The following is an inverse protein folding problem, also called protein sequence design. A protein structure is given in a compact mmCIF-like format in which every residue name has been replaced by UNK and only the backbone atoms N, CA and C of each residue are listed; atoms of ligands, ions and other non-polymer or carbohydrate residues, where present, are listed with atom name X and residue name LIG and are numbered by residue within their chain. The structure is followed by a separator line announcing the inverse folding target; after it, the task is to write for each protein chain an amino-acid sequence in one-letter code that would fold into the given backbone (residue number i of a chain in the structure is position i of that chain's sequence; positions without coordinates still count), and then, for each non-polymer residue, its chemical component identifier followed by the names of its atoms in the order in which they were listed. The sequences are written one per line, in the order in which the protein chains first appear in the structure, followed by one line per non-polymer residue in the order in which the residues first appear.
data_IF_163224961899
#
_entry.id   IF_163224961899
#
_cell.length_a   1.000
_cell.length_b   1.000
_cell.length_c   1.000
_cell.angle_alpha   90.00
_cell.angle_beta   90.00
_cell.angle_gamma   90.00
#
_symmetry.space_group_name_H-M   'P 1'
#
loop_
_entity.id
_entity.type
_entity.pdbx_description
1 polymer ?
#
# COMPACT_ATOMS: atom_id res chain seq x y z
N UNK A 1 21.25 5.14 -11.68
CA UNK A 1 19.98 5.41 -11.82
C UNK A 1 19.16 5.58 -10.85
N UNK A 2 17.86 6.28 -10.52
CA UNK A 2 17.13 6.09 -9.36
C UNK A 2 16.37 4.93 -10.04
N UNK A 3 15.53 3.87 -9.41
CA UNK A 3 14.68 2.85 -9.80
C UNK A 3 13.57 3.60 -10.46
N UNK A 4 12.70 2.84 -11.05
CA UNK A 4 11.52 3.73 -11.48
C UNK A 4 10.12 3.55 -10.64
N UNK A 5 8.98 4.70 -10.78
CA UNK A 5 8.10 4.56 -10.12
C UNK A 5 7.20 3.58 -10.63
N UNK A 6 6.89 2.24 -10.85
CA UNK A 6 5.97 1.84 -11.58
C UNK A 6 4.26 1.85 -11.67
N UNK A 7 3.44 2.88 -12.32
CA UNK A 7 2.18 2.80 -12.36
C UNK A 7 1.21 1.47 -13.17
N UNK A 8 0.22 0.76 -12.29
CA UNK A 8 -0.10 -0.46 -13.05
C UNK A 8 -2.09 0.47 -13.51
N UNK A 9 -2.05 0.45 -14.84
CA UNK A 9 -3.18 0.94 -14.86
C UNK A 9 -4.54 0.44 -15.11
N UNK A 10 -5.70 0.36 -14.85
CA UNK A 10 -6.89 -0.15 -15.20
C UNK A 10 -7.08 -0.59 -17.16
N UNK A 11 -7.40 -1.37 -17.47
CA UNK A 11 -7.61 -1.61 -18.48
C UNK A 11 -8.79 -1.12 -19.62
N UNK A 12 -9.85 -0.90 -18.69
CA UNK A 12 -10.41 0.60 -19.40
C UNK A 12 -9.64 1.90 -19.58
N UNK A 13 -9.90 2.39 -20.83
CA UNK A 13 -9.18 3.94 -21.24
C UNK A 13 -9.87 5.03 -20.63
N UNK A 14 -11.36 4.69 -20.97
CA UNK A 14 -12.08 5.44 -20.30
C UNK A 14 -12.18 6.25 -17.83
N UNK A 15 -11.67 5.13 -17.60
CA UNK A 15 -10.98 5.05 -16.42
C UNK A 15 -10.39 6.33 -15.95
N UNK A 16 -10.52 6.58 -14.29
CA UNK A 16 -9.65 7.65 -14.46
C UNK A 16 -8.15 7.78 -14.44
N UNK A 17 -8.00 6.60 -13.62
CA UNK A 17 -6.61 6.43 -13.97
C UNK A 17 -5.75 6.47 -12.67
N UNK A 18 -6.53 6.87 -11.54
CA UNK A 18 -6.09 7.32 -10.48
C UNK A 18 -4.32 6.91 -9.93
N UNK A 19 -4.06 5.52 -10.55
CA UNK A 19 -2.72 5.19 -10.17
C UNK A 19 -1.73 6.01 -10.92
N UNK A 20 -1.81 6.22 -12.70
CA UNK A 20 -0.92 7.09 -12.83
C UNK A 20 -0.56 8.36 -11.96
N UNK A 21 -2.10 9.16 -11.77
CA UNK A 21 -1.99 10.68 -10.95
C UNK A 21 -0.95 10.72 -9.91
N UNK A 22 -1.15 9.43 -9.29
CA UNK A 22 -0.56 9.29 -7.70
C UNK A 22 1.01 8.94 -8.06
N UNK A 23 1.23 7.59 -9.17
CA UNK A 23 3.07 7.75 -9.25
C UNK A 23 3.21 8.75 -9.69
N UNK A 24 2.93 9.68 -10.38
CA UNK A 24 3.78 10.69 -11.29
C UNK A 24 3.50 11.82 -10.42
N UNK A 25 2.98 12.09 -9.34
CA UNK A 25 3.45 12.64 -8.02
C UNK A 25 4.41 12.14 -7.32
N UNK A 26 4.41 10.65 -6.74
CA UNK A 26 5.66 10.65 -6.16
C UNK A 26 6.77 10.29 -7.32
N UNK A 27 6.53 9.88 -8.78
CA UNK A 27 8.17 10.08 -9.32
C UNK A 27 8.39 11.39 -9.25
N UNK A 28 7.32 12.49 -9.48
CA UNK A 28 8.15 13.92 -9.59
C UNK A 28 8.62 14.51 -8.62
N UNK A 29 8.01 13.99 -7.08
CA UNK A 29 8.86 14.54 -6.25
C UNK A 29 10.28 13.94 -5.95
N UNK A 30 10.09 12.53 -6.14
CA UNK A 30 11.59 12.22 -5.82
C UNK A 30 12.49 12.49 -7.07
N UNK A 31 12.53 12.38 -8.42
CA UNK A 31 13.00 12.47 -9.13
C UNK A 31 13.43 11.19 -10.18
N UNK A 32 12.32 10.44 -9.96
CA UNK A 32 12.45 9.16 -10.37
C UNK A 32 11.63 9.07 -11.44
N UNK A 33 12.24 7.94 -12.71
CA UNK A 33 11.05 7.53 -14.09
C UNK A 33 10.06 7.19 -13.60
N UNK A 34 9.36 7.33 -14.42
CA UNK A 34 8.04 6.99 -14.50
C UNK A 34 7.67 5.99 -15.36
N UNK A 35 7.56 4.72 -15.22
CA UNK A 35 7.25 3.46 -15.98
C UNK A 35 5.23 3.62 -15.76
N UNK A 36 4.59 3.39 -17.01
CA UNK A 36 3.37 2.70 -16.83
C UNK A 36 3.01 1.54 -18.00
N UNK A 37 2.36 1.08 -16.90
CA UNK A 37 1.89 -0.46 -17.43
C UNK A 37 0.63 -0.68 -17.80
N UNK A 38 0.29 -1.06 -18.93
CA UNK A 38 -1.50 -1.81 -19.38
C UNK A 38 -1.65 -2.92 -19.42
N UNK A 39 -2.17 -4.00 -19.42
CA UNK A 39 -2.41 -5.43 -20.41
C UNK A 39 -4.13 -5.13 -20.87
N UNK A 40 -3.45 -4.34 -22.35
CA UNK A 40 -4.79 -4.18 -23.01
C UNK A 40 -5.32 -5.64 -23.50
N UNK A 41 -5.05 -6.71 -23.53
CA UNK A 41 -5.50 -7.71 -23.59
C UNK A 41 -6.93 -8.28 -23.46
N UNK A 42 -8.03 -8.43 -24.78
CA UNK A 42 -9.47 -8.95 -24.31
C UNK A 42 -9.30 -10.12 -25.30
N UNK A 43 -10.11 -10.77 -24.86
CA UNK A 43 -10.76 -12.13 -25.31
C UNK A 43 -12.52 -12.06 -26.37
N UNK A 44 -12.86 -10.66 -26.16
CA UNK A 44 -13.74 -10.54 -27.05
C UNK A 44 -13.49 -9.90 -28.39
N UNK A 45 -12.11 -9.21 -28.69
CA UNK A 45 -11.36 -9.16 -29.43
C UNK A 45 -10.99 -9.94 -30.33
N UNK A 46 -10.04 -10.93 -29.56
CA UNK A 46 -9.31 -12.07 -30.09
C UNK A 46 -10.39 -12.87 -30.92
N UNK A 47 -11.35 -12.94 -29.80
CA UNK A 47 -12.95 -13.81 -30.87
C UNK A 47 -13.51 -13.05 -31.70
N UNK A 48 -13.33 -11.95 -31.90
CA UNK A 48 -14.11 -11.16 -33.11
C UNK A 48 -12.98 -11.05 -34.19
N UNK A 49 -11.95 -11.02 -34.14
CA UNK A 49 -11.09 -10.88 -35.20
C UNK A 49 -10.52 -12.31 -35.50
N UNK A 50 -10.98 -13.71 -34.82
CA UNK A 50 -10.62 -14.65 -35.15
C UNK A 50 -9.19 -15.32 -35.18
N UNK A 51 -8.51 -16.05 -36.20
CA UNK A 51 -7.17 -16.63 -36.45
C UNK A 51 -6.47 -15.39 -37.36
N UNK A 52 -7.37 -14.74 -38.00
CA UNK A 52 -6.61 -13.88 -39.41
C UNK A 52 -5.50 -12.95 -37.89
N UNK A 53 -3.95 -13.05 -38.55
CA UNK A 53 -2.78 -12.15 -38.09
C UNK A 53 -2.80 -11.07 -38.49
N UNK A 54 -3.32 -10.47 -39.77
CA UNK A 54 -3.16 -9.43 -40.16
C UNK A 54 -3.86 -8.55 -39.59
N UNK A 55 -5.22 -8.76 -39.03
CA UNK A 55 -6.37 -8.10 -38.41
C UNK A 55 -6.10 -8.11 -36.81
N UNK A 56 -5.83 -9.02 -36.25
CA UNK A 56 -5.00 -8.78 -34.91
C UNK A 56 -3.72 -7.79 -34.76
N UNK A 57 -2.93 -8.23 -35.90
CA UNK A 57 -1.84 -6.82 -35.56
C UNK A 57 -2.50 -5.76 -35.59
N UNK A 58 -3.21 -5.42 -36.94
CA UNK A 58 -3.97 -3.91 -37.20
C UNK A 58 -4.72 -3.92 -35.89
N UNK A 59 -5.49 -4.23 -35.46
CA UNK A 59 -6.17 -4.30 -34.22
C UNK A 59 -5.17 -3.93 -33.04
N UNK A 60 -4.61 -4.51 -32.47
CA UNK A 60 -3.42 -4.46 -31.79
C UNK A 60 -2.68 -2.61 -31.72
N UNK A 61 -2.24 -2.57 -33.47
CA UNK A 61 -1.87 -1.49 -33.15
C UNK A 61 -2.99 -0.31 -32.82
N UNK A 62 -3.78 -0.63 -33.31
CA UNK A 62 -4.93 0.62 -33.15
C UNK A 62 -5.30 1.05 -31.55
N UNK A 63 -5.24 -0.03 -30.92
CA UNK A 63 -5.14 -0.51 -28.99
C UNK A 63 -3.97 0.38 -28.45
N UNK A 64 -2.85 0.10 -29.09
CA UNK A 64 -1.71 0.51 -28.50
C UNK A 64 -1.77 2.20 -28.78
N UNK A 65 -2.16 2.81 -29.97
CA UNK A 65 -2.07 3.94 -30.40
C UNK A 65 -3.12 4.80 -29.61
N UNK A 66 -4.37 4.34 -29.21
CA UNK A 66 -5.04 4.51 -28.44
C UNK A 66 -4.78 4.88 -26.70
N UNK A 67 -4.16 3.62 -26.66
CA UNK A 67 -3.15 4.13 -25.55
C UNK A 67 -2.07 5.06 -25.05
N UNK A 68 -1.46 5.33 -26.10
CA UNK A 68 -0.41 6.47 -26.06
C UNK A 68 -1.18 7.23 -26.08
N UNK A 69 -2.33 8.10 -26.99
CA UNK A 69 -3.06 9.10 -26.95
C UNK A 69 -3.54 9.06 -25.37
N UNK A 70 -4.39 8.53 -24.82
CA UNK A 70 -5.16 8.62 -23.86
C UNK A 70 -3.59 8.75 -22.61
N UNK A 71 -2.67 8.56 -22.64
CA UNK A 71 -0.74 8.49 -21.62
C UNK A 71 -0.95 10.04 -21.91
N UNK A 72 -0.61 10.56 -23.41
CA UNK A 72 -0.48 12.07 -23.25
C UNK A 72 -1.20 13.24 -23.10
N UNK A 73 -2.59 12.45 -23.00
CA UNK A 73 -3.66 13.40 -22.23
C UNK A 73 -3.66 13.26 -20.78
N UNK A 74 -3.03 12.28 -20.16
CA UNK A 74 -2.78 12.07 -18.32
C UNK A 74 -1.39 12.76 -17.96
N UNK A 75 -0.97 13.24 -18.99
CA UNK A 75 0.84 13.01 -18.57
C UNK A 75 1.60 13.53 -19.91
N UNK A 76 2.77 14.81 -19.16
CA UNK A 76 4.09 14.31 -19.93
C UNK A 76 4.66 13.40 -20.89
N UNK A 77 4.44 13.19 -21.81
CA UNK A 77 4.67 11.98 -22.58
C UNK A 77 6.51 11.44 -22.82
N UNK A 78 7.48 13.08 -22.16
CA UNK A 78 8.76 12.63 -22.58
C UNK A 78 8.97 12.16 -20.98
N UNK A 79 8.45 11.99 -20.01
CA UNK A 79 9.13 12.03 -19.16
C UNK A 79 8.45 10.59 -18.18
N UNK A 80 7.36 9.52 -19.37
CA UNK A 80 6.76 8.45 -18.78
C UNK A 80 7.05 7.56 -19.97
N UNK A 81 7.65 6.15 -19.51
CA UNK A 81 7.83 4.99 -20.68
C UNK A 81 6.23 4.10 -20.49
N UNK A 82 5.96 4.02 -21.59
CA UNK A 82 4.67 3.00 -21.46
C UNK A 82 5.15 2.06 -22.04
N UNK A 83 4.68 0.94 -21.42
CA UNK A 83 4.38 -0.39 -22.02
C UNK A 83 3.49 -1.34 -22.08
N UNK A 84 2.26 -1.35 -22.82
CA UNK A 84 1.47 -1.93 -23.57
C UNK A 84 1.37 -3.69 -23.60
N UNK A 85 1.29 -4.48 -22.30
CA UNK A 85 0.69 -5.89 -22.41
C UNK A 85 -0.17 -6.50 -23.66
N UNK A 86 -0.07 -7.30 -24.18
CA UNK A 86 -0.99 -8.12 -24.71
C UNK A 86 -0.95 -9.57 -24.37
N UNK A 87 -1.49 -10.06 -23.08
CA UNK A 87 -1.52 -11.31 -22.50
C UNK A 87 -2.52 -11.22 -21.63
N UNK A 88 -2.98 -12.95 -21.90
CA UNK A 88 -4.25 -13.36 -21.92
C UNK A 88 -4.31 -13.70 -20.14
N UNK A 89 -3.33 -14.30 -19.44
CA UNK A 89 -2.64 -14.38 -17.80
C UNK A 89 -2.07 -12.72 -18.06
N UNK A 90 -2.90 -11.85 -17.05
CA UNK A 90 -2.05 -10.47 -17.16
C UNK A 90 -1.33 -11.03 -15.57
N UNK A 91 -1.72 -12.10 -14.85
CA UNK A 91 -0.70 -11.84 -13.27
C UNK A 91 0.39 -12.19 -13.68
N UNK A 92 0.89 -13.39 -14.89
CA UNK A 92 1.73 -13.65 -15.32
C UNK A 92 3.06 -12.44 -16.03
N UNK A 93 1.91 -11.65 -16.56
CA UNK A 93 2.70 -10.75 -17.04
C UNK A 93 3.47 -9.29 -16.91
N UNK A 94 2.79 -9.48 -15.56
CA UNK A 94 2.70 -8.28 -14.44
C UNK A 94 3.93 -8.28 -13.85
N UNK A 95 4.25 -9.59 -13.25
CA UNK A 95 5.03 -10.28 -12.57
C UNK A 95 6.53 -10.11 -13.59
N UNK A 96 6.29 -10.93 -14.96
CA UNK A 96 7.68 -10.82 -15.86
C UNK A 96 8.06 -9.17 -15.69
N UNK A 97 7.22 -8.20 -16.10
CA UNK A 97 7.41 -6.93 -16.43
C UNK A 97 7.87 -6.14 -14.86
N UNK A 98 7.57 -6.75 -13.53
CA UNK A 98 8.12 -6.05 -12.18
C UNK A 98 9.48 -6.59 -12.07
N UNK A 99 9.80 -8.09 -12.64
CA UNK A 99 10.88 -8.71 -12.14
C UNK A 99 12.00 -8.03 -12.84
N UNK A 100 11.59 -7.84 -14.45
CA UNK A 100 12.95 -7.03 -15.28
C UNK A 100 13.22 -5.77 -15.43
N UNK A 101 11.82 -4.79 -14.79
CA UNK A 101 12.13 -3.24 -14.18
C UNK A 101 12.72 -3.02 -13.03
N UNK A 102 12.54 -3.51 -11.79
CA UNK A 102 12.45 -3.96 -10.36
C UNK A 102 12.66 -2.78 -10.03
N UNK A 103 10.97 -1.98 -9.94
CA UNK A 103 10.65 -0.71 -9.17
C UNK A 103 10.92 -0.40 -8.11
N UNK A 104 11.59 0.90 -7.49
CA UNK A 104 11.29 1.50 -6.83
C UNK A 104 9.98 0.89 -5.78
N UNK A 105 8.89 1.38 -6.81
CA UNK A 105 7.68 1.13 -6.09
C UNK A 105 6.46 0.95 -7.08
N UNK A 106 5.20 -0.13 -6.71
CA UNK A 106 4.42 -0.36 -7.48
C UNK A 106 3.13 0.20 -6.91
N UNK A 107 2.69 1.29 -8.14
CA UNK A 107 1.04 1.86 -7.42
C UNK A 107 -0.29 1.24 -8.36
N UNK A 108 -1.16 0.82 -7.72
CA UNK A 108 -2.30 0.03 -8.15
C UNK A 108 -3.05 0.61 -7.54
N UNK A 109 -4.60 1.04 -8.71
CA UNK A 109 -5.50 1.29 -8.10
C UNK A 109 -6.39 -0.08 -7.78
N UNK A 110 -6.93 0.02 -6.58
CA UNK A 110 -8.21 -0.38 -5.89
C UNK A 110 -9.30 0.33 -5.93
N UNK A 111 -10.35 -0.85 -6.01
CA UNK A 111 -11.89 -0.47 -6.49
C UNK A 111 -12.64 0.29 -5.03
N UNK A 112 -13.17 1.06 -4.83
CA UNK A 112 -14.27 1.49 -3.52
C UNK A 112 -15.53 0.40 -3.80
N UNK A 113 -15.46 -0.14 -2.37
CA UNK A 113 -16.89 -0.69 -2.56
C UNK A 113 -18.16 0.48 -2.88
N UNK A 114 -19.59 0.25 -3.74
CA UNK A 114 -19.82 1.52 -4.04
C UNK A 114 -20.80 1.39 -2.37
N UNK A 115 -21.19 2.63 -1.75
CA UNK A 115 -21.45 2.88 -0.53
C UNK A 115 -21.19 2.20 1.01
N UNK A 116 -19.61 1.64 0.81
CA UNK A 116 -18.87 1.36 2.13
C UNK A 116 -17.33 1.96 1.65
N UNK A 117 -16.99 3.17 2.20
CA UNK A 117 -15.33 3.58 1.80
C UNK A 117 -14.03 2.32 2.50
N UNK A 118 -14.38 1.21 1.57
CA UNK A 118 -13.77 0.35 1.78
C UNK A 118 -12.85 -0.16 0.45
N UNK A 119 -11.73 -0.46 0.39
CA UNK A 119 -10.83 -1.34 -0.45
C UNK A 119 -11.91 -2.53 -1.17
N UNK A 120 -12.29 -2.82 -2.17
CA UNK A 120 -12.52 -3.81 -2.78
C UNK A 120 -11.07 -4.40 -3.71
N UNK A 121 -10.28 -5.21 -2.52
CA UNK A 121 -9.26 -6.09 -3.46
C UNK A 121 -8.96 -7.64 -4.05
N UNK A 122 -9.19 -7.22 -5.24
CA UNK A 122 -8.75 -8.43 -6.28
C UNK A 122 -7.81 -8.82 -6.01
N UNK A 123 -8.02 -10.47 -6.49
CA UNK A 123 -6.89 -11.57 -6.17
C UNK A 123 -5.41 -10.77 -7.02
N UNK A 124 -5.71 -9.90 -7.98
CA UNK A 124 -4.26 -9.35 -8.19
C UNK A 124 -3.40 -8.57 -7.28
N UNK A 125 -4.54 -7.83 -6.60
CA UNK A 125 -3.91 -6.97 -5.68
C UNK A 125 -3.37 -7.48 -4.50
N UNK A 126 -3.62 -8.41 -3.86
CA UNK A 126 -3.52 -9.24 -2.92
C UNK A 126 -2.41 -10.20 -3.20
N UNK A 127 -1.97 -10.19 -4.73
CA UNK A 127 -0.54 -11.07 -5.11
C UNK A 127 0.69 -10.12 -5.40
N UNK A 128 0.29 -8.73 -5.39
CA UNK A 128 1.13 -7.73 -5.60
C UNK A 128 1.49 -7.81 -4.44
N UNK A 129 0.58 -7.13 -3.25
CA UNK A 129 1.04 -6.95 -1.64
C UNK A 129 1.55 -8.11 -1.34
N UNK A 130 1.21 -9.36 -1.29
CA UNK A 130 2.23 -10.20 -1.13
C UNK A 130 3.35 -11.15 -1.20
N UNK A 131 3.42 -10.29 -2.85
CA UNK A 131 4.83 -10.73 -3.46
C UNK A 131 5.99 -10.11 -4.17
N UNK A 132 5.52 -8.91 -4.48
CA UNK A 132 6.55 -7.40 -5.06
C UNK A 132 7.40 -7.99 -4.34
N UNK A 133 8.22 -8.04 -5.13
CA UNK A 133 9.86 -7.83 -4.49
C UNK A 133 9.72 -6.00 -3.70
N UNK A 134 9.02 -5.20 -3.87
CA UNK A 134 8.81 -3.76 -3.68
C UNK A 134 7.70 -3.40 -3.16
N UNK A 135 7.93 -2.26 -2.46
CA UNK A 135 6.47 -1.64 -1.23
C UNK A 135 5.33 -1.37 -2.63
N UNK A 136 4.55 -1.59 -2.16
CA UNK A 136 2.96 -1.34 -2.87
C UNK A 136 2.35 -0.47 -2.18
N UNK A 137 2.05 0.52 -3.30
CA UNK A 137 0.77 1.82 -3.09
C UNK A 137 -0.69 1.46 -3.51
N UNK A 138 -1.49 1.48 -3.02
CA UNK A 138 -2.90 1.09 -3.34
C UNK A 138 -3.46 1.79 -3.26
N UNK A 139 -4.46 2.80 -4.27
CA UNK A 139 -4.93 3.98 -4.29
C UNK A 139 -6.34 4.06 -4.84
N UNK A 140 -7.10 4.70 -4.46
CA UNK A 140 -8.30 5.14 -4.31
C UNK A 140 -8.47 6.79 -5.17
N UNK A 141 -9.82 6.49 -5.87
CA UNK A 141 -10.02 7.68 -6.53
C UNK A 141 -10.07 9.46 -6.05
N UNK A 142 -9.44 9.49 -4.59
CA UNK A 142 -9.35 10.23 -4.05
C UNK A 142 -8.36 10.73 -3.99
N UNK A 143 -7.98 12.64 -4.96
CA UNK A 143 -6.78 12.69 -5.13
C UNK A 143 -5.86 13.53 -3.91
N UNK A 144 -4.94 13.72 -3.85
CA UNK A 144 -3.80 13.78 -2.77
C UNK A 144 -3.43 15.45 -2.34
N UNK A 145 -3.81 16.34 -1.46
CA UNK A 145 -3.23 17.47 -1.70
C UNK A 145 -2.02 18.01 -1.66
N UNK A 146 -1.38 19.20 -1.94
CA UNK A 146 0.04 19.36 -2.68
C UNK A 146 0.54 19.13 -1.10
N UNK A 147 0.14 18.56 -0.08
CA UNK A 147 1.02 18.48 1.22
C UNK A 147 0.32 17.21 1.96
N UNK A 148 0.24 15.84 1.37
CA UNK A 148 -0.71 15.03 1.81
C UNK A 148 -0.24 14.83 3.51
N UNK A 149 -1.34 14.05 4.05
CA UNK A 149 -1.07 13.73 5.15
C UNK A 149 -0.77 12.04 5.90
N UNK A 150 0.47 11.85 5.98
CA UNK A 150 0.61 10.62 6.20
C UNK A 150 1.04 9.90 7.42
N UNK A 151 0.27 8.20 7.61
CA UNK A 151 0.16 8.15 8.98
C UNK A 151 1.35 7.12 8.94
N UNK A 152 2.03 6.47 9.81
CA UNK A 152 2.65 5.18 9.85
C UNK A 152 2.40 4.30 10.69
N UNK A 153 1.57 3.06 10.28
CA UNK A 153 1.15 2.38 12.11
C UNK A 153 2.26 1.52 11.94
N UNK A 154 2.32 1.80 13.39
CA UNK A 154 3.63 0.75 13.94
C UNK A 154 3.62 -0.01 14.96
N UNK A 155 4.27 -1.01 15.22
CA UNK A 155 4.53 -1.86 16.30
C UNK A 155 5.34 -2.12 16.95
N UNK A 156 6.49 -1.37 17.52
CA UNK A 156 7.81 -1.45 18.14
C UNK A 156 7.82 -2.65 18.83
N UNK A 157 6.98 -3.60 19.06
CA UNK A 157 7.11 -4.92 19.50
C UNK A 157 8.21 -4.73 21.00
N UNK A 158 8.78 -5.77 21.32
CA UNK A 158 10.04 -5.84 22.54
C UNK A 158 11.19 -5.55 21.66
N UNK A 159 12.19 -4.94 22.35
CA UNK A 159 13.63 -4.84 21.92
C UNK A 159 14.66 -5.96 21.16
N UNK A 160 14.22 -6.93 21.25
CA UNK A 160 14.59 -8.21 20.96
C UNK A 160 14.12 -9.33 19.73
N UNK A 161 13.02 -8.26 19.08
CA UNK A 161 12.01 -9.03 18.09
C UNK A 161 11.83 -8.48 16.98
N UNK A 162 12.18 -9.03 15.54
CA UNK A 162 11.73 -8.82 14.19
C UNK A 162 11.19 -7.49 14.13
N UNK A 163 10.12 -7.14 14.82
CA UNK A 163 8.94 -6.50 14.67
C UNK A 163 9.53 -4.93 14.58
N UNK A 164 10.52 -4.44 15.81
CA UNK A 164 11.09 -3.84 15.95
C UNK A 164 11.79 -2.74 14.45
N UNK A 165 12.63 -3.61 13.63
CA UNK A 165 12.90 -3.77 12.06
C UNK A 165 11.95 -3.42 11.43
N UNK A 166 11.03 -4.22 11.28
CA UNK A 166 9.89 -3.61 10.49
C UNK A 166 9.04 -2.10 10.71
N UNK A 167 8.68 -2.52 12.22
CA UNK A 167 8.82 -0.64 12.81
C UNK A 167 9.35 0.58 12.10
N UNK A 168 10.36 0.15 12.32
CA UNK A 168 11.77 1.17 11.68
C UNK A 168 11.31 1.51 10.57
N UNK A 169 11.33 0.15 9.39
CA UNK A 169 10.82 -0.02 8.02
C UNK A 169 10.08 0.82 7.85
N UNK A 170 8.93 0.68 8.11
CA UNK A 170 7.89 1.39 8.48
C UNK A 170 7.81 2.88 8.52
N UNK A 171 9.09 3.29 9.64
CA UNK A 171 9.20 4.65 9.97
C UNK A 171 9.49 5.58 8.99
N UNK A 172 10.73 4.48 8.45
CA UNK A 172 11.40 5.00 7.50
C UNK A 172 10.98 5.61 6.42
N UNK A 173 10.05 4.62 5.82
CA UNK A 173 9.06 4.47 4.45
C UNK A 173 8.50 5.80 4.88
N UNK A 174 7.50 5.92 5.85
CA UNK A 174 6.86 6.90 5.73
C UNK A 174 7.54 7.91 5.69
N UNK A 175 8.60 8.56 6.74
CA UNK A 175 9.25 9.67 6.77
C UNK A 175 9.94 10.13 5.30
N UNK A 176 10.53 9.30 4.82
CA UNK A 176 10.97 9.33 3.34
C UNK A 176 9.67 9.94 2.37
N UNK A 177 8.64 9.43 2.14
CA UNK A 177 7.24 9.24 0.95
C UNK A 177 6.95 10.68 1.96
N UNK A 178 6.61 11.54 3.09
CA UNK A 178 6.24 12.35 3.54
C UNK A 178 7.15 13.20 3.72
N UNK A 179 8.24 13.75 3.08
CA UNK A 179 9.70 14.43 3.12
C UNK A 179 9.76 14.56 1.50
N UNK A 180 9.44 13.49 0.86
CA UNK A 180 9.11 13.99 -0.81
C UNK A 180 7.56 14.79 -1.27
N UNK A 181 7.13 14.24 -0.94
CA UNK A 181 5.74 15.09 -1.06
C UNK A 181 5.41 16.26 -0.08
N UNK A 182 6.56 17.27 0.33
CA UNK A 182 6.25 17.63 1.30
C UNK A 182 5.15 17.38 1.80
N UNK A 183 4.63 16.57 2.70
CA UNK A 183 3.80 16.27 3.42
C UNK A 183 3.87 15.99 4.64
N UNK A 184 2.73 15.87 5.78
CA UNK A 184 2.73 15.53 7.36
C UNK A 184 2.72 14.01 7.82
N UNK A 185 3.87 14.68 8.39
CA UNK A 185 4.28 12.76 9.06
C UNK A 185 3.53 12.70 10.37
N UNK A 186 2.56 11.81 10.55
CA UNK A 186 1.89 11.18 11.83
C UNK A 186 2.74 9.80 12.43
N UNK A 187 2.71 9.34 13.27
CA UNK A 187 3.14 7.64 14.05
C UNK A 187 2.01 7.15 14.41
N UNK A 188 1.27 5.83 14.52
CA UNK A 188 0.25 5.95 15.73
C UNK A 188 0.78 3.97 16.09
N UNK A 189 0.15 4.08 17.08
CA UNK A 189 -0.26 2.47 17.71
C UNK A 189 -1.32 2.12 18.41
N UNK A 190 -1.44 1.16 17.92
CA UNK A 190 -2.78 0.62 18.20
C UNK A 190 -2.26 -0.54 19.62
N UNK A 191 -2.74 -0.30 21.04
CA UNK A 191 -2.78 -1.35 22.01
C UNK A 191 -4.32 -1.97 21.29
N UNK A 192 -3.70 -3.43 21.54
CA UNK A 192 -4.88 -4.17 21.26
C UNK A 192 -5.79 -4.33 22.59
N UNK A 193 -6.93 -4.27 23.17
CA UNK A 193 -7.51 -4.62 24.01
C UNK A 193 -8.78 -5.21 23.58
N UNK A 194 -9.06 -6.03 24.81
CA UNK A 194 -10.47 -7.24 25.34
C UNK A 194 -11.47 -5.91 25.04
N UNK A 195 -12.32 -6.46 24.04
CA UNK A 195 -13.79 -6.02 24.27
C UNK A 195 -14.40 -5.52 25.63
N UNK A 196 -14.86 -4.08 25.80
CA UNK A 196 -15.63 -4.26 27.43
C UNK A 196 -16.54 -5.34 27.92
N UNK A 197 -16.99 -5.85 26.87
CA UNK A 197 -18.17 -6.77 27.58
C UNK A 197 -17.30 -8.33 28.13
N UNK A 198 -15.78 -8.55 27.58
CA UNK A 198 -15.07 -9.00 28.00
C UNK A 198 -14.73 -9.21 29.59
N UNK A 199 -13.71 -7.75 29.18
CA UNK A 199 -13.38 -6.98 30.53
C UNK A 199 -14.33 -7.37 31.51
N UNK A 200 -15.82 -6.93 31.45
CA UNK A 200 -16.65 -6.98 32.39
C UNK A 200 -16.48 -8.81 33.28
N UNK A 201 -16.57 -9.24 32.61
CA UNK A 201 -16.45 -10.93 32.57
C UNK A 201 -15.30 -11.51 33.60
N UNK A 202 -13.87 -10.97 32.54
CA UNK A 202 -13.16 -10.96 33.40
C UNK A 202 -12.91 -10.24 34.65
N UNK A 203 -12.91 -9.04 34.91
CA UNK A 203 -13.25 -7.93 35.81
C UNK A 203 -14.08 -8.81 37.30
N UNK A 204 -14.51 -9.91 37.13
CA UNK A 204 -15.14 -10.55 38.38
C UNK A 204 -14.30 -11.88 38.91
N UNK A 205 -13.79 -11.83 37.58
CA UNK A 205 -12.65 -13.24 37.72
C UNK A 205 -11.05 -12.76 38.53
N UNK A 206 -10.99 -11.43 37.75
CA UNK A 206 -9.28 -11.02 38.37
C UNK A 206 -9.66 -9.39 39.12
N UNK A 207 -9.40 -9.85 40.71
CA UNK A 207 -9.28 -8.41 41.15
C UNK A 207 -8.43 -7.77 40.43
N UNK A 208 -8.80 -6.13 40.86
CA UNK A 208 -7.40 -5.21 40.07
C UNK A 208 -6.88 -5.29 38.55
N UNK A 209 -7.66 -5.88 38.04
CA UNK A 209 -7.49 -6.08 36.49
C UNK A 209 -7.30 -4.46 35.82
N UNK A 210 -8.26 -3.32 35.74
CA UNK A 210 -8.12 -2.13 35.80
C UNK A 210 -6.68 -1.63 35.31
N UNK A 211 -6.51 -1.83 36.64
CA UNK A 211 -5.26 -0.87 37.37
C UNK A 211 -3.82 -1.77 37.17
N UNK A 212 -4.20 -3.46 36.53
CA UNK A 212 -2.55 -4.11 35.68
C UNK A 212 -2.51 -3.55 34.48
N UNK A 213 -4.17 -3.27 33.93
CA UNK A 213 -4.21 -2.61 32.63
C UNK A 213 -3.61 -1.07 32.03
N UNK A 214 -3.67 -0.41 33.04
CA UNK A 214 -3.20 0.93 33.35
C UNK A 214 -1.78 1.05 32.94
N UNK A 215 -1.14 0.24 33.85
CA UNK A 215 0.45 0.26 33.85
C UNK A 215 0.83 -0.04 32.44
N UNK A 216 -0.01 -1.55 32.16
CA UNK A 216 -0.01 -2.45 30.43
C UNK A 216 0.03 -0.90 29.74
N UNK A 217 -0.95 -0.02 29.88
CA UNK A 217 -0.77 0.69 28.56
C UNK A 217 -0.06 1.94 28.71
N UNK A 218 0.47 2.22 30.68
CA UNK A 218 1.17 3.89 29.94
C UNK A 218 3.50 2.72 30.14
N UNK A 219 3.45 1.69 30.14
CA UNK A 219 4.41 0.96 29.68
C UNK A 219 4.55 1.28 27.96
N UNK A 220 3.40 0.69 27.34
CA UNK A 220 3.24 1.06 26.08
C UNK A 220 3.61 1.83 25.43
N UNK A 221 3.08 3.09 26.07
CA UNK A 221 2.90 4.52 25.71
C UNK A 221 4.22 5.21 25.84
N UNK A 222 5.23 4.81 26.67
CA UNK A 222 6.41 5.41 27.37
C UNK A 222 7.15 4.79 26.60
N UNK A 223 6.87 3.39 25.62
CA UNK A 223 7.92 2.78 25.15
C UNK A 223 7.94 3.41 23.70
N UNK A 224 6.41 3.50 23.27
CA UNK A 224 6.38 3.87 21.74
C UNK A 224 6.76 5.35 21.54
N UNK A 225 6.64 6.11 22.88
CA UNK A 225 7.79 7.53 22.56
C UNK A 225 8.87 7.84 22.85
N UNK A 226 9.76 6.57 23.37
CA UNK A 226 11.08 6.37 23.38
C UNK A 226 11.34 6.26 21.66
N UNK A 227 10.88 5.13 21.42
CA UNK A 227 11.23 4.60 19.95
C UNK A 227 11.03 5.68 18.92
N UNK A 228 9.54 6.41 18.82
CA UNK A 228 9.46 7.38 18.36
C UNK A 228 10.39 9.23 18.25
N UNK A 229 10.57 9.30 19.52
CA UNK A 229 11.95 10.57 19.99
C UNK A 229 13.63 9.66 19.25
N UNK A 230 13.93 9.10 19.74
CA UNK A 230 14.72 8.54 19.10
C UNK A 230 15.09 8.00 17.67
N UNK A 231 14.16 7.96 16.80
CA UNK A 231 13.84 8.37 15.38
C UNK A 231 13.36 9.48 14.59
N UNK A 232 13.54 11.05 15.53
CA UNK A 232 13.06 11.99 15.16
C UNK A 232 11.56 12.71 15.44
N UNK A 233 10.80 11.83 15.60
CA UNK A 233 9.11 12.42 15.81
C UNK A 233 9.14 13.47 17.19
N UNK A 234 8.48 14.43 17.12
CA UNK A 234 7.87 15.26 18.48
C UNK A 234 6.96 14.56 18.17
N UNK A 235 6.56 15.00 19.98
CA UNK A 235 5.08 14.47 20.79
C UNK A 235 3.67 14.86 20.24
N UNK A 236 3.56 15.86 19.34
CA UNK A 236 2.73 16.20 18.74
C UNK A 236 2.26 15.32 17.34
N UNK A 237 3.54 14.52 17.07
CA UNK A 237 3.37 13.49 15.65
C UNK A 237 3.21 11.95 16.12
N UNK A 238 3.03 11.51 17.16
CA UNK A 238 3.04 10.70 17.88
C UNK A 238 1.72 10.71 18.58
N UNK A 239 0.76 8.86 18.39
CA UNK A 239 -0.27 8.55 19.15
C UNK A 239 -0.32 7.41 19.36
N UNK A 240 -1.13 6.69 20.55
CA UNK A 240 -1.33 6.00 20.88
C UNK A 240 -2.51 5.51 21.21
N UNK A 241 -3.50 4.33 20.28
CA UNK A 241 -4.65 4.17 20.37
C UNK A 241 -4.89 3.06 21.12
N UNK A 242 -6.23 3.13 21.56
CA UNK A 242 -6.66 1.74 22.50
C UNK A 242 -7.58 0.91 21.68
N UNK A 243 -8.03 -0.28 21.94
CA UNK A 243 -9.25 -1.11 20.48
C UNK A 243 -8.38 -1.70 19.78
N UNK A 244 -9.45 -2.54 19.28
CA UNK A 244 -9.05 -3.52 17.90
C UNK A 244 -8.69 -2.94 16.54
N UNK A 245 -7.36 -3.38 16.01
CA UNK A 245 -6.17 -2.67 15.75
C UNK A 245 -7.05 -2.04 14.33
N UNK A 246 -7.22 -2.70 13.57
CA UNK A 246 -7.58 -2.31 12.49
C UNK A 246 -9.05 -1.41 12.30
N UNK A 247 -10.04 -1.91 13.27
CA UNK A 247 -11.05 -0.55 13.12
C UNK A 247 -10.58 0.75 13.47
N UNK A 248 -9.66 0.59 14.80
CA UNK A 248 -9.38 1.67 15.36
C UNK A 248 -8.28 2.54 14.09
N UNK A 249 -7.45 2.42 13.43
CA UNK A 249 -6.30 2.94 12.25
C UNK A 249 -7.62 2.58 11.68
N UNK A 250 -8.28 2.83 11.09
CA UNK A 250 -9.39 3.13 10.22
C UNK A 250 -10.28 4.32 10.56
N UNK A 251 -10.89 4.65 11.57
CA UNK A 251 -11.18 5.42 12.77
C UNK A 251 -10.52 5.92 12.91
N UNK A 252 -9.16 6.57 13.03
CA UNK A 252 -8.14 7.90 13.24
C UNK A 252 -7.69 8.08 12.16
N UNK A 253 -7.77 7.44 10.80
CA UNK A 253 -7.52 7.96 9.07
C UNK A 253 -8.30 8.69 9.08
N UNK A 254 -9.37 8.74 9.18
CA UNK A 254 -11.31 9.65 9.08
C UNK A 254 -11.29 10.62 9.52
N UNK A 255 -11.02 10.30 11.01
CA UNK A 255 -10.79 11.78 11.84
C UNK A 255 -9.97 12.60 11.75
N UNK A 256 -8.95 12.29 11.43
CA UNK A 256 -7.64 13.30 10.89
C UNK A 256 -7.64 13.53 8.88
N UNK A 257 -8.46 12.68 8.62
CA UNK A 257 -8.37 12.69 7.06
C UNK A 257 -6.97 12.29 6.48
N UNK A 258 -6.66 11.79 6.64
CA UNK A 258 -5.15 10.84 6.54
C UNK A 258 -5.40 10.88 4.92
N UNK A 259 -4.43 11.04 4.12
CA UNK A 259 -4.02 10.67 2.50
C UNK A 259 -3.52 9.18 2.40
N UNK A 260 -3.00 8.72 3.24
CA UNK A 260 -2.08 7.99 3.22
C UNK A 260 -1.92 6.80 4.29
N UNK A 261 -1.91 6.42 4.83
CA UNK A 261 -2.20 4.98 5.83
C UNK A 261 -0.22 3.80 5.18
N UNK A 262 0.48 4.03 6.04
CA UNK A 262 1.82 3.21 5.93
C UNK A 262 1.71 2.08 6.80
N UNK A 263 2.06 1.02 6.36
CA UNK A 263 1.47 -0.58 7.40
C UNK A 263 2.52 -1.21 6.74
N UNK A 264 3.59 -2.36 7.37
CA UNK A 264 4.25 -3.30 7.22
C UNK A 264 3.44 -4.38 7.22
N UNK A 265 4.33 -5.45 6.00
CA UNK A 265 3.66 -6.88 6.11
C UNK A 265 4.45 -7.64 6.85
N UNK A 266 3.65 -7.90 8.12
CA UNK A 266 4.50 -9.00 8.95
C UNK A 266 5.12 -10.24 9.04
N UNK A 267 6.41 -10.42 9.34
CA UNK A 267 7.52 -11.50 8.75
C UNK A 267 7.19 -12.38 10.15
N UNK A 268 5.95 -13.26 10.44
CA UNK A 268 6.15 -14.06 11.49
C UNK A 268 7.35 -15.56 10.90
N UNK A 269 7.82 -16.10 11.83
CA UNK A 269 8.58 -17.07 11.63
C UNK A 269 8.05 -18.27 11.33
N UNK A 270 7.38 -18.06 10.23
CA UNK A 270 6.72 -19.73 9.75
C UNK A 270 7.42 -19.89 8.52
N UNK A 271 8.02 -21.26 7.87
CA UNK A 271 8.83 -21.61 6.87
C UNK A 271 7.50 -21.54 5.44
N UNK A 272 6.60 -20.93 5.76
CA UNK A 272 5.50 -20.29 4.32
C UNK A 272 5.57 -18.96 4.19
N UNK A 273 6.59 -18.56 3.28
CA UNK A 273 7.62 -17.25 2.81
C UNK A 273 6.29 -16.37 2.12
N UNK A 274 4.66 -16.47 2.59
CA UNK A 274 3.90 -15.75 1.96
C UNK A 274 3.11 -14.96 2.55
N UNK A 275 3.05 -15.03 3.77
CA UNK A 275 1.80 -14.46 4.96
C UNK A 275 1.63 -12.93 5.24
N UNK A 276 1.20 -12.26 4.08
CA UNK A 276 0.47 -11.35 5.06
C UNK A 276 -0.25 -10.91 6.46
N UNK A 277 0.07 -10.44 7.29
CA UNK A 277 -0.40 -11.00 8.84
C UNK A 277 -1.72 -10.70 8.56
N UNK A 278 -2.49 -11.15 9.74
CA UNK A 278 -4.23 -11.07 9.51
C UNK A 278 -4.52 -9.78 10.07
N UNK A 279 -3.78 -9.04 10.57
CA UNK A 279 -3.75 -8.17 11.21
C UNK A 279 -3.65 -6.82 10.13
N UNK A 280 -2.43 -7.43 9.48
CA UNK A 280 -2.26 -5.96 7.85
C UNK A 280 -3.26 -5.93 7.16
N UNK A 281 -3.82 -7.13 6.89
CA UNK A 281 -4.56 -7.29 6.17
C UNK A 281 -6.25 -6.79 6.38
N UNK A 282 -7.03 -7.27 7.45
CA UNK A 282 -7.57 -6.65 8.05
C UNK A 282 -7.34 -5.12 8.30
N UNK A 283 -6.32 -4.56 8.35
CA UNK A 283 -5.92 -3.09 8.22
C UNK A 283 -6.13 -2.21 6.84
N UNK A 284 -5.36 -3.17 5.96
CA UNK A 284 -5.55 -2.89 4.47
C UNK A 284 -7.16 -2.33 4.07
N UNK A 285 -7.29 -3.87 3.94
CA UNK A 285 -9.25 -4.00 3.79
C UNK A 285 -10.09 -2.83 4.55
N UNK A 286 -9.96 -2.29 5.63
CA UNK A 286 -10.25 -1.25 5.97
C UNK A 286 -10.29 -0.20 5.92
N UNK A 287 -8.89 0.26 5.78
CA UNK A 287 -8.44 1.78 5.49
C UNK A 287 -9.52 2.33 4.37
N UNK A 288 -9.94 3.52 4.64
CA UNK A 288 -10.47 4.56 3.63
C UNK A 288 -9.71 5.53 3.23
N UNK A 289 -8.50 5.12 3.10
CA UNK A 289 -7.08 6.36 2.44
C UNK A 289 -6.34 5.27 1.77
N UNK A 290 -5.50 5.91 1.26
CA UNK A 290 -4.20 5.33 0.67
C UNK A 290 -3.70 4.05 1.45
N UNK A 291 -2.99 3.24 1.23
CA UNK A 291 -2.29 2.49 1.49
C UNK A 291 -1.19 1.89 0.98
N UNK A 292 0.39 2.67 1.94
CA UNK A 292 1.64 1.96 1.16
C UNK A 292 1.70 0.70 2.12
N UNK A 293 2.14 -0.45 1.84
CA UNK A 293 2.22 -1.49 2.09
C UNK A 293 4.01 -2.02 1.75
N UNK A 294 4.64 -1.87 3.04
CA UNK A 294 6.16 -2.33 3.09
C UNK A 294 6.28 -3.14 3.62
N UNK A 295 7.60 -4.07 3.28
CA UNK A 295 8.46 -5.35 3.16
C UNK A 295 9.31 -4.86 3.87
N UNK A 296 9.55 -6.33 4.81
CA UNK A 296 10.36 -6.49 5.82
C UNK A 296 12.11 -6.47 5.22
N UNK A 297 12.97 -5.82 5.90
CA UNK A 297 14.50 -5.52 5.17
C UNK A 297 14.95 -7.29 4.75
N UNK A 298 15.23 -7.61 4.18
CA UNK A 298 15.92 -8.71 3.48
C UNK A 298 14.64 -9.87 3.04
N UNK A 299 13.24 -9.21 2.49
CA UNK A 299 12.44 -10.13 2.05
C UNK A 299 12.57 -10.91 0.59
N UNK A 300 12.68 -11.84 0.61
CA UNK A 300 12.91 -12.45 -0.61
C UNK A 300 11.38 -12.62 -1.38
N UNK A 301 11.30 -12.05 -2.78
CA UNK A 301 9.96 -12.03 -3.75
C UNK A 301 9.92 -13.69 -3.71
N UNK A 302 8.94 -14.77 -3.86
CA UNK A 302 8.23 -15.47 -4.23
C UNK A 302 8.81 -15.82 -5.95
N UNK A 303 8.42 -14.66 -6.31
CA UNK A 303 8.57 -14.76 -7.82
C UNK A 303 10.38 -14.66 -8.41
N UNK A 304 10.87 -14.35 -7.66
CA UNK A 304 12.42 -14.51 -7.88
C UNK A 304 13.02 -15.83 -7.30
N UNK A 305 12.03 -17.05 -6.87
CA UNK A 305 12.70 -18.39 -6.81
C UNK A 305 12.45 -19.30 -7.93
#
# INVERSE_FOLDING_TARGET
MSAAVLAILDSDLKAAQPALHKARQVADSTKAPLHVLVNAYSSAMVRAVGVDHERQDAARAQIHKAWQNRISELTDRERCQLSILWHKDSMAALRESILDLQPAMVVVHTSEESGLRRHLFTPRDWQLIRKAPCPVLCVHDRQWPSSPRILAALDPGTEEQPENALALNVLRAADHFASNLSGGLRAAHVLDEMDDSLILLVGEAIPDYSVGMDKVRQFYRDRFQAFATDHGLGPDQITVLTGPVAPTLAKYCEELDMDVLVVGTVHRNLPERLLLGATAESVITRASTDVLVIKPDGFQSPWQA
#
